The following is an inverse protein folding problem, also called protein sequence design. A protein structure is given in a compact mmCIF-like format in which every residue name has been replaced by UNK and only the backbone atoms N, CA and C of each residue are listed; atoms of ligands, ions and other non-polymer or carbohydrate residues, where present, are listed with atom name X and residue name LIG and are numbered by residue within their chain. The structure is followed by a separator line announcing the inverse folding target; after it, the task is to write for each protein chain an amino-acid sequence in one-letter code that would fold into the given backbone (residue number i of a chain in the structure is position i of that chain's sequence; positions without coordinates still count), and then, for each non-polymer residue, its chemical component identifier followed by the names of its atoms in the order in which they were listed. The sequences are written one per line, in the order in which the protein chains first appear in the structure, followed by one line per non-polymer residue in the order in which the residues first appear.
data_IF_165932027176
#
_entry.id   IF_165932027176
#
_cell.length_a   1.000
_cell.length_b   1.000
_cell.length_c   1.000
_cell.angle_alpha   90.00
_cell.angle_beta   90.00
_cell.angle_gamma   90.00
#
_symmetry.space_group_name_H-M   'P 1'
#
loop_
_entity.id
_entity.type
_entity.pdbx_description
1 polymer ?
#
# COMPACT_ATOMS: atom_id res chain seq x y z
N UNK A 1 5.36 20.09 -18.20
CA UNK A 1 5.12 20.36 -17.24
C UNK A 1 3.49 21.79 -16.74
N UNK A 2 2.69 20.81 -16.13
CA UNK A 2 1.11 21.52 -15.50
C UNK A 2 0.62 20.66 -14.87
N UNK A 3 0.91 20.72 -13.35
CA UNK A 3 0.79 20.25 -11.82
C UNK A 3 0.11 18.82 -12.55
N UNK A 4 0.76 17.78 -12.45
CA UNK A 4 0.52 16.48 -12.33
C UNK A 4 0.39 16.05 -11.01
N UNK A 5 -1.23 16.26 -10.36
CA UNK A 5 -1.37 15.07 -9.27
C UNK A 5 -1.39 13.98 -9.58
N UNK A 6 0.01 13.55 -9.51
CA UNK A 6 -0.07 11.90 -9.67
C UNK A 6 -1.13 11.32 -8.26
N UNK A 7 -2.19 10.64 -9.21
CA UNK A 7 -3.49 9.83 -8.17
C UNK A 7 -2.33 9.06 -7.12
N UNK A 8 -2.59 9.30 -5.88
CA UNK A 8 -2.00 7.98 -5.13
C UNK A 8 -2.31 6.85 -5.23
N UNK A 9 -1.68 5.75 -5.80
CA UNK A 9 -2.12 5.28 -6.70
C UNK A 9 -1.20 3.51 -5.62
N UNK A 10 -0.72 3.76 -4.06
CA UNK A 10 -0.12 2.86 -3.48
C UNK A 10 -1.15 1.89 -3.01
N UNK A 11 -1.19 0.51 -2.84
CA UNK A 11 -1.98 -0.29 -2.27
C UNK A 11 -1.38 -1.40 -1.57
N UNK A 12 -1.74 -0.54 -0.17
CA UNK A 12 -0.98 -1.13 0.48
C UNK A 12 -1.13 -1.12 2.72
N UNK A 13 -0.85 -2.16 3.35
CA UNK A 13 -1.11 -2.26 5.00
C UNK A 13 0.16 -2.60 6.02
N UNK A 14 0.39 -1.51 6.83
CA UNK A 14 1.28 -1.99 7.54
C UNK A 14 0.33 -2.12 9.14
N UNK A 15 0.71 -3.68 9.68
CA UNK A 15 -0.14 -4.10 10.93
C UNK A 15 0.70 -4.36 12.01
N UNK A 16 0.32 -3.93 12.61
CA UNK A 16 0.99 -4.14 13.99
C UNK A 16 2.91 -3.90 14.13
N UNK A 17 3.19 -3.06 13.57
CA UNK A 17 4.94 -2.81 13.16
C UNK A 17 5.30 -3.93 12.57
N UNK A 18 4.56 -4.82 12.37
CA UNK A 18 5.60 -6.41 12.23
C UNK A 18 5.13 -6.80 10.28
N UNK A 19 3.94 -7.09 9.78
CA UNK A 19 3.45 -7.40 8.64
C UNK A 19 3.10 -6.77 7.79
N UNK A 20 3.32 -6.49 6.18
CA UNK A 20 3.28 -5.59 5.20
C UNK A 20 2.69 -6.66 4.11
N UNK A 21 0.72 -5.57 4.29
CA UNK A 21 0.27 -6.49 3.12
C UNK A 21 0.53 -5.69 1.38
N UNK A 22 1.34 -6.09 0.79
CA UNK A 22 1.12 -4.57 -0.66
C UNK A 22 1.05 -5.76 -1.57
N UNK A 23 0.72 -5.15 -3.02
CA UNK A 23 0.39 -5.50 -4.06
C UNK A 23 -0.78 -4.68 -5.12
N UNK A 24 -1.27 -5.27 -6.34
CA UNK A 24 -2.23 -4.82 -6.94
C UNK A 24 -3.53 -4.40 -6.51
N UNK A 25 -4.13 -5.50 -5.69
CA UNK A 25 -5.26 -5.33 -5.14
C UNK A 25 -5.81 -4.13 -4.28
N UNK A 26 -6.56 -3.18 -5.30
CA UNK A 26 -7.37 -1.82 -4.55
C UNK A 26 -8.26 -2.75 -3.14
N UNK A 27 -8.78 -1.68 -2.31
CA UNK A 27 -9.63 -2.27 -1.28
C UNK A 27 -11.11 -2.05 -1.40
N UNK A 28 -11.53 -2.64 -2.78
CA UNK A 28 -12.82 -2.80 -3.22
C UNK A 28 -13.31 -3.92 -3.98
N UNK A 29 -14.75 -4.07 -3.94
CA UNK A 29 -15.13 -5.10 -4.64
C UNK A 29 -14.98 -6.10 -5.12
N UNK A 30 -15.04 -5.08 -7.02
CA UNK A 30 -14.25 -5.45 -8.11
C UNK A 30 -13.05 -6.19 -8.10
N UNK A 31 -12.07 -5.46 -7.36
CA UNK A 31 -10.72 -6.34 -7.26
C UNK A 31 -10.70 -7.52 -6.36
N UNK A 32 -11.63 -7.81 -5.05
CA UNK A 32 -12.19 -9.42 -5.18
C UNK A 32 -12.84 -10.19 -5.73
N UNK A 33 -13.76 -9.71 -6.54
CA UNK A 33 -14.62 -10.48 -7.62
C UNK A 33 -14.42 -10.76 -8.50
N UNK A 34 -13.50 -10.09 -9.44
CA UNK A 34 -13.64 -9.58 -10.84
C UNK A 34 -12.26 -9.90 -11.47
N UNK A 35 -11.77 -8.83 -10.46
CA UNK A 35 -9.93 -8.91 -10.77
C UNK A 35 -8.78 -10.09 -10.53
N UNK A 36 -8.26 -9.88 -11.68
CA UNK A 36 -6.87 -10.46 -11.05
C UNK A 36 -5.78 -9.71 -10.66
N UNK A 37 -5.81 -10.14 -9.11
CA UNK A 37 -5.03 -9.01 -8.66
C UNK A 37 -4.07 -10.16 -7.95
N UNK A 38 -2.83 -9.56 -7.57
CA UNK A 38 -1.99 -9.95 -6.68
C UNK A 38 -1.37 -9.54 -5.12
N UNK A 39 -1.39 -10.05 -4.18
CA UNK A 39 -1.49 -9.72 -2.69
C UNK A 39 0.15 -10.37 -2.31
N UNK A 40 1.01 -9.91 -2.15
CA UNK A 40 2.37 -9.97 -1.02
C UNK A 40 2.24 -9.56 0.43
N UNK A 41 2.55 -10.97 1.45
CA UNK A 41 2.41 -10.98 2.90
C UNK A 41 3.85 -11.10 3.21
N UNK A 42 4.19 -9.72 3.49
CA UNK A 42 5.48 -9.91 4.28
C UNK A 42 5.58 -9.99 5.44
N UNK A 43 6.03 -11.09 6.74
CA UNK A 43 6.52 -10.73 7.81
C UNK A 43 8.01 -10.74 8.29
N UNK A 44 8.00 -8.98 8.34
CA UNK A 44 8.98 -8.10 8.86
C UNK A 44 9.31 -7.26 9.67
N UNK A 45 9.42 -6.78 10.69
CA UNK A 45 9.34 -5.56 11.23
C UNK A 45 10.25 -4.53 10.40
N UNK A 46 11.03 -4.78 9.90
CA UNK A 46 12.49 -4.08 9.19
C UNK A 46 11.12 -3.60 8.45
N UNK A 47 10.79 -4.32 7.33
CA UNK A 47 9.98 -3.72 6.16
C UNK A 47 8.77 -2.80 6.59
N UNK A 48 7.97 -2.91 8.05
CA UNK A 48 6.96 -2.68 8.21
C UNK A 48 7.58 -1.27 8.78
N UNK A 49 8.41 -1.25 9.19
CA UNK A 49 9.11 0.02 9.47
C UNK A 49 9.59 1.23 8.21
N UNK A 50 9.73 0.40 7.17
CA UNK A 50 9.75 1.72 6.13
C UNK A 50 8.85 2.19 5.76
N UNK A 51 7.64 0.92 5.22
CA UNK A 51 6.21 1.24 4.83
C UNK A 51 5.56 2.39 5.86
N UNK A 52 5.90 2.09 7.34
CA UNK A 52 5.37 3.26 8.35
C UNK A 52 6.03 4.68 8.06
N UNK A 53 6.75 4.99 7.77
CA UNK A 53 7.80 5.89 7.21
C UNK A 53 7.45 6.01 5.98
N UNK A 54 7.09 5.67 4.96
CA UNK A 54 6.42 5.96 3.48
C UNK A 54 4.94 6.46 3.87
N UNK A 55 3.98 5.84 4.68
CA UNK A 55 3.01 6.38 4.70
C UNK A 55 2.79 7.93 5.46
N UNK A 56 3.96 7.92 6.70
CA UNK A 56 3.81 9.59 7.13
C UNK A 56 4.54 10.41 6.32
N UNK A 57 5.29 10.21 4.86
CA UNK A 57 5.67 11.19 4.07
C UNK A 57 4.38 11.55 3.27
N UNK A 58 3.77 10.58 3.13
CA UNK A 58 2.55 10.48 1.87
C UNK A 58 1.41 11.61 2.52
N UNK A 59 1.38 11.56 4.25
CA UNK A 59 -0.14 11.96 5.19
C UNK A 59 0.73 13.63 5.34
N UNK A 60 2.02 13.73 5.26
CA UNK A 60 2.55 14.95 6.23
C UNK A 60 2.45 16.45 5.47
N UNK A 61 2.00 15.79 4.35
CA UNK A 61 1.75 17.08 2.94
C UNK A 61 0.31 17.74 2.99
#
# INVERSE_FOLDING_TARGET
MRGEYSAMHNKFMVVDGRYVIAGSYNFTTTAGAANWENVVWMDSPEIASRYAQAWERITSE
#
